data_IF_261558620248
#
_entry.id   IF_261558620248
#
_cell.length_a   1.000
_cell.length_b   1.000
_cell.length_c   1.000
_cell.angle_alpha   90.00
_cell.angle_beta   90.00
_cell.angle_gamma   90.00
#
_symmetry.space_group_name_H-M   'P 1'
#
loop_
_entity.id
_entity.type
_entity.pdbx_description
1 polymer ?
#
# COMPACT_ATOMS: atom_id res chain seq x y z
N UNK A 1 23.21 -5.36 -13.00
CA UNK A 1 23.11 -4.04 -11.68
C UNK A 1 21.83 -3.74 -11.75
N UNK A 2 21.43 -3.35 -13.26
CA UNK A 2 20.19 -2.73 -13.55
C UNK A 2 18.56 -3.49 -12.90
N UNK A 3 18.33 -4.49 -13.03
CA UNK A 3 17.88 -5.16 -11.69
C UNK A 3 17.89 -5.21 -10.67
N UNK A 4 19.31 -5.11 -9.74
CA UNK A 4 19.08 -4.47 -8.44
C UNK A 4 18.40 -3.38 -8.18
N UNK A 5 19.17 -2.61 -9.15
CA UNK A 5 18.37 -1.01 -8.59
C UNK A 5 17.34 -0.65 -9.46
N UNK A 6 16.81 -1.26 -9.96
CA UNK A 6 15.11 -1.00 -9.81
C UNK A 6 14.17 -2.26 -8.46
N UNK A 7 14.82 -3.28 -8.18
CA UNK A 7 14.18 -3.54 -6.94
C UNK A 7 14.22 -2.68 -5.80
N UNK A 8 15.88 -2.28 -5.80
CA UNK A 8 15.58 -1.21 -4.45
C UNK A 8 15.07 0.17 -5.03
N UNK A 9 14.25 1.07 -5.90
CA UNK A 9 13.40 1.24 -5.88
C UNK A 9 11.90 1.66 -6.05
N UNK A 10 11.61 0.06 -6.61
CA UNK A 10 10.42 -0.05 -6.17
C UNK A 10 9.56 -0.46 -4.62
N UNK A 11 10.97 -0.63 -4.06
CA UNK A 11 10.92 -1.14 -2.14
C UNK A 11 10.79 0.07 -1.80
N UNK A 12 11.35 0.89 -2.47
CA UNK A 12 11.41 2.56 -1.68
C UNK A 12 10.17 3.41 -1.75
N UNK A 13 10.05 3.07 -3.29
CA UNK A 13 9.03 3.65 -3.72
C UNK A 13 7.21 3.23 -2.85
N UNK A 14 7.54 1.78 -2.94
CA UNK A 14 5.83 1.92 -2.02
C UNK A 14 6.09 1.15 -0.92
N UNK A 15 7.17 1.13 -0.14
CA UNK A 15 6.87 0.15 1.00
C UNK A 15 7.30 1.77 2.16
N UNK A 16 7.93 2.22 1.89
CA UNK A 16 8.32 3.69 2.44
C UNK A 16 7.30 4.64 2.76
N UNK A 17 6.38 4.83 2.11
CA UNK A 17 4.81 5.45 2.36
C UNK A 17 4.31 4.70 3.00
N UNK A 18 3.88 3.06 3.01
CA UNK A 18 3.83 2.69 3.71
C UNK A 18 3.94 2.49 5.11
N UNK A 19 5.07 2.17 4.86
CA UNK A 19 6.07 2.44 6.36
C UNK A 19 5.63 3.38 7.12
N UNK A 20 5.59 5.10 6.74
CA UNK A 20 5.26 5.96 7.22
C UNK A 20 4.11 6.46 7.72
N UNK A 21 3.04 5.86 6.79
CA UNK A 21 1.53 5.98 7.26
C UNK A 21 1.46 5.07 8.40
N UNK A 22 1.97 3.76 8.17
CA UNK A 22 2.01 2.92 9.57
C UNK A 22 2.00 3.23 10.95
N UNK A 23 3.92 3.98 10.81
CA UNK A 23 4.56 4.76 11.48
C UNK A 23 3.07 5.54 12.44
N UNK A 24 3.08 6.61 11.57
CA UNK A 24 2.57 8.09 12.18
C UNK A 24 0.78 7.00 12.90
N UNK A 25 0.36 6.22 12.20
CA UNK A 25 -0.98 5.81 12.76
C UNK A 25 -1.14 4.89 14.07
N UNK A 26 0.23 4.72 14.62
CA UNK A 26 0.70 3.79 15.64
C UNK A 26 0.25 2.39 15.64
N UNK A 27 0.48 1.77 14.49
CA UNK A 27 0.45 0.27 13.98
C UNK A 27 1.49 -0.41 15.26
N UNK A 28 1.36 -1.53 15.47
CA UNK A 28 1.89 -2.33 16.12
C UNK A 28 3.20 -3.14 15.66
N UNK A 29 2.59 -3.53 14.06
CA UNK A 29 4.19 -3.72 13.95
C UNK A 29 3.99 -3.02 12.40
N UNK A 30 5.63 -2.30 12.76
CA UNK A 30 5.72 -1.48 11.42
C UNK A 30 7.12 -1.55 10.74
N UNK A 31 7.61 -2.60 10.90
CA UNK A 31 8.78 -3.32 10.53
C UNK A 31 8.78 -3.16 8.61
N UNK A 32 9.53 -3.21 8.59
CA UNK A 32 9.87 -2.91 6.85
C UNK A 32 9.40 -4.46 6.35
N UNK A 33 9.36 -5.50 6.72
CA UNK A 33 9.13 -6.67 6.70
C UNK A 33 8.08 -7.13 6.56
N UNK A 34 7.43 -6.55 7.62
CA UNK A 34 5.57 -6.76 7.73
C UNK A 34 5.33 -5.37 6.66
N UNK A 35 5.47 -4.53 6.68
CA UNK A 35 4.86 -3.45 5.39
C UNK A 35 5.46 -4.05 3.86
N UNK A 36 6.37 -4.54 4.00
CA UNK A 36 6.21 -5.48 2.63
C UNK A 36 5.09 -6.46 2.03
N UNK A 37 5.20 -7.60 3.64
CA UNK A 37 4.14 -8.33 3.78
C UNK A 37 2.81 -8.23 3.19
N UNK A 38 2.41 -6.45 4.16
CA UNK A 38 1.19 -5.85 4.19
C UNK A 38 0.88 -5.38 2.59
N UNK A 39 1.94 -5.34 2.00
CA UNK A 39 1.40 -4.84 0.82
C UNK A 39 1.23 -5.92 -0.40
N UNK A 40 2.19 -6.86 -0.07
CA UNK A 40 1.92 -7.98 -1.16
C UNK A 40 0.63 -8.67 -0.91
N UNK A 41 0.48 -9.51 0.31
CA UNK A 41 -1.18 -9.58 0.53
C UNK A 41 -1.99 -8.94 0.19
N UNK A 42 -2.13 -7.75 0.14
CA UNK A 42 -2.72 -6.16 -0.30
C UNK A 42 -3.02 -6.47 -1.94
N UNK A 43 -1.73 -6.91 -2.62
CA UNK A 43 -1.95 -7.16 -4.19
C UNK A 43 -2.85 -8.66 -4.29
N UNK A 44 -2.14 -9.46 -3.28
CA UNK A 44 -2.71 -10.86 -3.67
C UNK A 44 -4.14 -10.63 -3.54
N UNK A 45 -5.15 -10.42 -2.23
CA UNK A 45 -6.05 -10.29 -2.04
C UNK A 45 -7.16 -9.40 -3.33
N UNK A 46 -6.69 -7.84 -3.92
CA UNK A 46 -6.80 -7.56 -4.32
C UNK A 46 -6.90 -8.29 -5.98
N UNK A 47 -5.67 -8.79 -6.48
CA UNK A 47 -5.67 -9.69 -7.97
C UNK A 47 -6.83 -10.86 -7.65
N UNK A 48 -7.08 -11.33 -6.93
CA UNK A 48 -8.20 -12.40 -6.36
C UNK A 48 -9.26 -11.56 -6.35
N UNK A 49 -9.29 -10.78 -5.60
CA UNK A 49 -10.97 -10.55 -5.91
C UNK A 49 -11.29 -9.30 -7.19
N UNK A 50 -10.35 -9.32 -7.71
CA UNK A 50 -10.23 -8.56 -9.30
C UNK A 50 -10.61 -9.53 -10.25
N UNK A 51 -10.39 -10.50 -9.68
CA UNK A 51 -10.40 -12.21 -10.65
C UNK A 51 -11.80 -12.61 -11.25
N UNK A 52 -12.68 -12.57 -9.78
CA UNK A 52 -14.20 -12.95 -9.23
C UNK A 52 -15.07 -11.64 -9.71
N UNK A 53 -14.54 -10.77 -9.43
CA UNK A 53 -15.86 -9.31 -10.02
C UNK A 53 -14.69 -8.11 -10.87
N UNK A 54 -15.63 -8.60 -11.88
CA UNK A 54 -14.79 -7.42 -12.91
C UNK A 54 -15.11 -6.05 -13.26
N UNK A 55 -15.93 -6.13 -11.66
CA UNK A 55 -16.43 -4.61 -11.30
C UNK A 55 -14.99 -3.78 -10.48
N UNK A 56 -14.05 -4.59 -10.26
CA UNK A 56 -12.73 -3.92 -9.27
C UNK A 56 -11.90 -3.67 -9.87
N UNK A 57 -11.62 -3.66 -11.40
CA UNK A 57 -10.77 -2.92 -12.53
C UNK A 57 -11.20 -2.18 -13.33
N UNK A 58 -12.80 -1.89 -13.10
CA UNK A 58 -13.26 -0.39 -13.36
C UNK A 58 -13.10 0.85 -13.34
N UNK A 59 -13.46 1.80 -13.24
CA UNK A 59 -13.06 2.83 -12.52
C UNK A 59 -13.44 3.63 -11.05
N UNK A 60 -14.54 2.87 -10.72
CA UNK A 60 -15.09 2.29 -9.64
C UNK A 60 -13.83 1.41 -8.49
N UNK A 61 -13.24 0.95 -9.20
CA UNK A 61 -12.06 -0.03 -8.28
C UNK A 61 -11.35 0.48 -7.17
N UNK A 62 -11.31 1.86 -7.21
CA UNK A 62 -10.22 2.86 -6.35
C UNK A 62 -11.07 2.84 -5.07
N UNK A 63 -12.33 2.89 -4.83
CA UNK A 63 -13.09 2.48 -3.64
C UNK A 63 -13.70 1.37 -3.14
N UNK A 64 -13.27 0.59 -3.83
CA UNK A 64 -13.13 -0.83 -3.22
C UNK A 64 -11.37 -1.54 -2.81
N UNK A 65 -10.74 -1.26 -3.60
CA UNK A 65 -9.32 -1.48 -3.47
C UNK A 65 -8.90 -1.03 -2.05
N UNK A 66 -9.35 0.54 -1.52
CA UNK A 66 -9.04 0.78 -0.45
C UNK A 66 -9.49 0.02 0.99
N UNK A 67 -10.50 -0.55 0.74
CA UNK A 67 -10.85 -1.15 2.22
C UNK A 67 -10.44 -2.29 1.90
N UNK A 68 -10.09 -3.46 0.72
CA UNK A 68 -9.63 -3.88 0.37
C UNK A 68 -8.12 -4.23 0.91
N UNK A 69 -7.40 -3.15 0.83
CA UNK A 69 -6.08 -2.68 1.27
C UNK A 69 -5.80 -3.00 2.72
N UNK A 70 -7.17 -2.51 3.40
CA UNK A 70 -7.10 -1.98 5.14
C UNK A 70 -7.10 -3.21 5.47
N UNK A 71 -8.28 -4.25 4.64
CA UNK A 71 -8.04 -5.89 5.09
C UNK A 71 -6.41 -6.29 5.42
N UNK A 72 -6.11 -6.22 4.43
CA UNK A 72 -4.50 -6.63 4.36
C UNK A 72 -3.45 -5.69 5.35
N UNK A 73 -3.54 -4.78 5.63
CA UNK A 73 -3.09 -3.74 6.41
C UNK A 73 -3.71 -4.32 8.07
N UNK A 74 -4.72 -4.31 8.40
CA UNK A 74 -4.92 -5.07 9.50
C UNK A 74 -4.64 -6.46 10.06
N UNK A 75 -4.34 -6.93 8.72
CA UNK A 75 -4.15 -8.38 9.54
C UNK A 75 -2.48 -8.52 9.20
N UNK A 76 -1.79 -7.87 8.93
CA UNK A 76 -0.09 -7.80 8.89
C UNK A 76 0.17 -6.88 9.92
N UNK A 77 -0.28 -5.88 9.79
CA UNK A 77 0.34 -4.74 10.74
C UNK A 77 -0.19 -4.99 12.20
N UNK A 78 -1.30 -5.62 12.45
CA UNK A 78 -1.57 -5.58 14.04
C UNK A 78 -2.59 -4.45 14.53
N UNK A 79 -2.96 -3.81 13.40
CA UNK A 79 -3.62 -2.46 13.73
C UNK A 79 -5.57 -2.70 14.24
N UNK A 80 -6.24 -1.37 14.34
CA UNK A 80 -7.91 -1.78 14.22
C UNK A 80 -8.06 -1.32 12.83
N UNK A 81 -9.18 -1.59 12.22
CA UNK A 81 -9.69 -1.36 10.35
C UNK A 81 -10.09 0.16 10.71
N UNK A 82 -10.51 0.60 11.28
CA UNK A 82 -10.52 1.98 11.21
C UNK A 82 -9.19 2.46 10.66
N UNK A 83 -8.31 2.39 11.66
CA UNK A 83 -6.74 2.57 11.14
C UNK A 83 -6.17 2.26 10.18
N UNK A 84 -6.35 0.70 9.63
CA UNK A 84 -5.88 0.56 8.62
C UNK A 84 -6.27 1.29 7.49
N UNK A 85 -7.63 1.39 7.02
CA UNK A 85 -7.97 2.75 6.25
C UNK A 85 -7.66 3.52 6.54
N UNK A 86 -7.29 4.30 7.26
CA UNK A 86 -6.15 5.69 7.43
C UNK A 86 -5.28 5.43 6.97
N UNK A 87 -4.56 4.57 7.01
CA UNK A 87 -3.00 3.71 6.88
C UNK A 87 -3.31 4.04 4.98
N UNK A 88 -4.10 3.12 4.56
CA UNK A 88 -4.66 3.04 3.24
C UNK A 88 -4.44 4.67 2.60
N UNK A 89 -4.97 5.10 2.71
CA UNK A 89 -5.45 6.93 2.42
C UNK A 89 -4.08 7.63 2.57
N UNK A 90 -3.49 7.58 3.91
CA UNK A 90 -2.38 8.27 4.21
C UNK A 90 -1.39 7.84 3.08
N UNK A 91 -1.04 6.96 3.42
CA UNK A 91 -0.19 5.69 1.84
C UNK A 91 -0.30 6.75 0.39
N UNK A 92 -1.74 6.73 0.46
CA UNK A 92 -1.90 7.10 -1.09
C UNK A 92 -1.30 8.49 -1.03
N UNK A 93 -2.01 9.69 -0.55
CA UNK A 93 -1.40 10.72 0.06
C UNK A 93 -0.05 11.24 -0.26
N UNK A 94 0.84 10.27 0.65
CA UNK A 94 2.28 10.25 0.72
C UNK A 94 2.67 9.79 -0.69
N UNK A 95 2.14 8.81 -1.08
CA UNK A 95 2.61 8.16 -2.86
C UNK A 95 2.36 9.01 -3.96
N UNK A 96 0.92 9.37 -3.88
CA UNK A 96 0.91 11.13 -4.82
C UNK A 96 1.74 11.89 -4.66
N UNK A 97 2.19 12.39 -3.67
CA UNK A 97 2.90 14.17 -3.22
C UNK A 97 4.30 13.29 -3.52
N UNK A 98 4.84 11.42 -3.31
CA UNK A 98 5.91 11.00 -4.28
C UNK A 98 6.38 11.15 -5.38
N UNK A 99 5.11 10.81 -6.19
CA UNK A 99 5.35 10.56 -7.47
C UNK A 99 5.37 12.21 -8.22
N UNK A 100 4.31 13.45 -7.78
CA UNK A 100 4.33 14.70 -8.15
C UNK A 100 6.09 15.14 -7.93
N UNK A 101 6.71 14.94 -6.63
CA UNK A 101 8.27 15.42 -6.36
C UNK A 101 8.58 14.47 -7.42
N UNK A 102 8.85 13.40 -7.53
CA UNK A 102 9.75 13.06 -8.61
C UNK A 102 9.47 13.08 -10.20
N UNK A 103 8.25 13.54 -10.06
CA UNK A 103 7.48 13.76 -12.24
C UNK A 103 8.04 15.02 -11.94
N UNK A 104 8.12 16.27 -11.17
CA UNK A 104 8.83 17.30 -11.56
C UNK A 104 10.59 17.30 -11.36
N UNK A 105 10.83 16.16 -11.09
CA UNK A 105 12.79 15.76 -11.04
C UNK A 105 12.97 15.01 -12.66
N UNK A 106 12.75 14.85 -13.11
CA UNK A 106 12.76 14.34 -15.06
C UNK A 106 12.14 15.94 -15.32
#
# INVERSE_FOLDING_TARGET
MEFLILLIILLVVLVLPLKMAAAMMGARNTGVFHCLFALLLAVIIQRFVGGIIPGVTAEYGMLITIPLAAIAYMLVLGTSFLKAILIAIVQGVILIGAVLLLGFAV
#
